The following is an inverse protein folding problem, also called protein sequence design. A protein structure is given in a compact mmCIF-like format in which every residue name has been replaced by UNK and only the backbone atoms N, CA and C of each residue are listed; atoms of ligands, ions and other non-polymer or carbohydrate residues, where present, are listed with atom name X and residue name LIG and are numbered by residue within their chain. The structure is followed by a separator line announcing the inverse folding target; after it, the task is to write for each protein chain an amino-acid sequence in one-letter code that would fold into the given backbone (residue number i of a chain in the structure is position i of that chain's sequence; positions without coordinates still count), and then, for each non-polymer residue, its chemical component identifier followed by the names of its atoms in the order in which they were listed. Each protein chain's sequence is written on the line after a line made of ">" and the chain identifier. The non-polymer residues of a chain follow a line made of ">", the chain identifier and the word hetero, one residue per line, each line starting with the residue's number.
data_IF_301565978339
#
_entry.id   IF_301565978339
#
_cell.length_a   1.000
_cell.length_b   1.000
_cell.length_c   1.000
_cell.angle_alpha   90.00
_cell.angle_beta   90.00
_cell.angle_gamma   90.00
#
_symmetry.space_group_name_H-M   'P 1'
#
loop_
_entity.id
_entity.type
_entity.pdbx_description
1 polymer ?
#
# COMPACT_ATOMS: atom_id res chain seq x y z
N UNK A 1 -5.60 -18.72 3.82
CA UNK A 1 -4.42 -17.71 3.60
C UNK A 1 -4.95 -16.65 2.46
N UNK A 2 -5.88 -16.08 2.47
CA UNK A 2 -6.58 -14.69 1.32
C UNK A 2 -5.66 -13.98 0.79
N UNK A 3 -5.03 -13.99 -0.32
CA UNK A 3 -4.00 -13.11 -0.65
C UNK A 3 -4.79 -11.89 -1.44
N UNK A 4 -4.98 -10.97 -0.65
CA UNK A 4 -5.43 -9.42 -1.54
C UNK A 4 -4.67 -9.02 -2.05
N UNK A 5 -5.22 -8.05 -3.55
CA UNK A 5 -4.47 -7.41 -3.92
C UNK A 5 -5.24 -5.84 -3.92
N UNK A 6 -4.55 -4.78 -4.04
CA UNK A 6 -5.06 -3.82 -3.90
C UNK A 6 -4.12 -2.44 -4.49
N UNK A 7 -4.97 -1.85 -5.39
CA UNK A 7 -4.25 -0.84 -5.78
C UNK A 7 -3.96 0.74 -4.41
N UNK A 8 -2.93 1.30 -4.31
CA UNK A 8 -2.85 1.59 -3.09
C UNK A 8 -3.20 3.30 -3.01
N UNK A 9 -3.67 3.65 -4.08
CA UNK A 9 -4.67 5.09 -4.16
C UNK A 9 -5.56 5.12 -3.35
N UNK A 10 -6.59 4.19 -3.27
CA UNK A 10 -7.95 3.68 -2.95
C UNK A 10 -7.36 2.60 -1.97
N UNK A 11 -6.95 1.60 -2.30
CA UNK A 11 -6.09 0.85 -1.12
C UNK A 11 -5.64 1.18 0.10
N UNK A 12 -5.07 2.13 0.38
CA UNK A 12 -4.24 2.40 1.60
C UNK A 12 -5.33 2.67 2.45
N UNK A 13 -5.91 3.03 2.27
CA UNK A 13 -7.58 2.97 3.57
C UNK A 13 -8.09 1.38 3.75
N UNK A 14 -8.27 1.12 2.66
CA UNK A 14 -9.46 -0.07 2.80
C UNK A 14 -8.16 -1.08 3.15
N UNK A 15 -6.56 -1.13 2.53
CA UNK A 15 -5.88 -2.32 3.29
C UNK A 15 -5.54 -2.04 4.74
N UNK A 16 -5.39 -0.78 5.40
CA UNK A 16 -5.33 -0.61 6.97
C UNK A 16 -6.23 -1.64 7.51
N UNK A 17 -7.47 -1.45 7.00
CA UNK A 17 -8.99 -2.11 7.37
C UNK A 17 -8.74 -3.55 6.99
N UNK A 18 -7.92 -4.29 5.98
CA UNK A 18 -8.33 -5.56 6.15
C UNK A 18 -6.91 -5.95 6.78
N UNK A 19 -5.81 -5.20 6.77
CA UNK A 19 -4.79 -5.65 8.17
C UNK A 19 -5.68 -6.20 9.57
N UNK A 20 -6.55 -4.92 9.88
CA UNK A 20 -7.18 -4.71 11.02
C UNK A 20 -8.05 -5.92 10.96
N UNK A 21 -8.63 -6.08 9.51
CA UNK A 21 -9.98 -7.26 10.03
C UNK A 21 -9.15 -9.04 9.86
N UNK A 22 -8.16 -8.79 10.10
CA UNK A 22 -6.87 -10.16 9.93
C UNK A 22 -6.61 -10.94 9.04
N UNK A 23 -6.66 -10.12 7.85
CA UNK A 23 -6.09 -10.69 6.41
C UNK A 23 -4.53 -10.83 6.66
N UNK A 24 -4.04 -12.13 6.79
CA UNK A 24 -2.95 -12.34 7.39
C UNK A 24 -1.21 -12.15 6.14
N UNK A 25 -2.23 -12.01 4.43
CA UNK A 25 -0.87 -11.24 3.81
C UNK A 25 -1.98 -10.26 2.92
N UNK A 26 -1.27 -9.49 2.74
CA UNK A 26 -1.66 -8.36 2.08
C UNK A 26 -0.51 -8.07 0.84
N UNK A 27 -1.19 -7.94 -0.52
CA UNK A 27 -0.18 -7.15 -1.41
C UNK A 27 -0.51 -5.86 -1.51
N UNK A 28 0.28 -5.08 -1.90
CA UNK A 28 0.01 -3.36 -2.30
C UNK A 28 0.49 -3.14 -3.59
N UNK A 29 -0.10 -2.78 -4.51
CA UNK A 29 0.71 -2.80 -6.18
C UNK A 29 0.42 -1.28 -6.31
N UNK A 30 1.38 -0.25 -6.56
CA UNK A 30 1.39 0.90 -6.86
C UNK A 30 2.42 1.61 -7.24
N UNK A 31 2.58 2.17 -8.64
CA UNK A 31 3.49 2.47 -9.14
C UNK A 31 3.87 3.95 -9.34
N UNK A 32 2.99 4.64 -8.00
CA UNK A 32 3.37 6.19 -7.72
C UNK A 32 4.15 6.76 -6.82
N UNK A 33 4.54 7.27 -6.56
CA UNK A 33 5.16 7.90 -5.43
C UNK A 33 4.40 8.55 -4.83
N UNK A 34 4.73 9.44 -3.44
CA UNK A 34 4.18 10.04 -2.46
C UNK A 34 4.82 11.67 -2.89
N UNK A 35 3.15 12.07 -3.54
CA UNK A 35 3.21 13.52 -4.67
C UNK A 35 2.83 14.40 -2.72
N UNK A 36 3.57 15.89 -2.81
CA UNK A 36 2.99 16.60 -1.93
C UNK A 36 1.57 17.45 -2.43
N UNK A 37 1.81 17.28 -3.85
CA UNK A 37 -0.56 17.77 -4.46
C UNK A 37 -1.44 16.68 -3.67
N UNK A 38 -0.95 15.40 -3.28
CA UNK A 38 -1.64 14.70 -3.03
C UNK A 38 -1.94 14.19 -1.36
N UNK A 39 -1.03 14.55 -0.74
CA UNK A 39 -0.95 14.50 0.59
C UNK A 39 -2.09 15.00 1.59
N UNK A 40 -3.40 15.79 0.89
CA UNK A 40 -4.24 16.22 1.88
C UNK A 40 -5.45 15.13 1.54
N UNK A 41 -5.36 14.52 0.82
CA UNK A 41 -6.19 13.30 0.99
C UNK A 41 -6.07 11.86 1.07
N UNK A 42 -4.46 12.12 1.54
CA UNK A 42 -4.01 10.41 0.73
C UNK A 42 -3.59 10.27 2.75
N UNK A 43 -4.64 9.85 3.76
CA UNK A 43 -4.77 9.57 5.24
C UNK A 43 -2.94 8.27 5.72
N UNK A 44 -2.10 7.81 5.54
CA UNK A 44 -1.29 6.98 5.15
C UNK A 44 0.33 7.99 5.45
N UNK A 45 0.17 9.06 4.16
CA UNK A 45 1.52 9.65 3.80
C UNK A 45 1.63 10.67 5.11
N UNK A 46 2.92 11.34 5.53
CA UNK A 46 3.02 12.00 6.00
C UNK A 46 4.34 13.10 5.10
N UNK A 47 4.71 14.23 5.38
CA UNK A 47 5.75 14.72 4.84
C UNK A 47 6.85 14.27 4.41
N UNK A 48 7.46 13.78 5.67
CA UNK A 48 8.75 13.04 5.57
C UNK A 48 8.56 11.47 4.36
N UNK A 49 7.39 11.23 3.64
CA UNK A 49 7.25 9.92 2.70
C UNK A 49 7.24 11.08 1.54
N UNK A 50 7.74 12.63 1.01
CA UNK A 50 7.81 12.91 0.15
C UNK A 50 8.87 12.48 -1.17
N UNK A 51 8.21 11.74 -2.20
CA UNK A 51 9.22 10.93 -3.20
C UNK A 51 9.37 9.52 -2.84
N UNK A 52 8.92 8.83 -1.64
CA UNK A 52 9.09 7.70 -1.83
C UNK A 52 7.86 6.79 -2.21
N UNK A 53 8.03 5.63 -3.16
CA UNK A 53 7.19 5.05 -3.21
C UNK A 53 6.08 4.81 -2.68
N UNK A 54 4.64 4.85 -2.75
CA UNK A 54 3.45 4.90 -1.69
C UNK A 54 3.14 3.42 -1.44
N UNK A 55 3.47 2.18 -2.48
CA UNK A 55 3.27 0.98 -2.27
C UNK A 55 4.10 0.59 -0.70
N UNK A 56 5.62 1.26 -0.89
CA UNK A 56 6.43 1.18 0.29
C UNK A 56 6.02 1.48 1.13
N UNK A 57 5.56 2.87 1.76
CA UNK A 57 5.39 3.77 2.98
C UNK A 57 3.74 2.95 3.44
N UNK A 58 2.85 2.37 2.53
CA UNK A 58 2.00 2.38 2.56
C UNK A 58 1.99 0.48 3.31
N UNK A 59 3.24 0.06 3.03
CA UNK A 59 3.25 -1.23 3.54
C UNK A 59 4.14 -1.37 4.92
N UNK A 60 4.93 -0.14 5.12
CA UNK A 60 5.14 0.47 6.49
C UNK A 60 4.48 0.45 7.65
N UNK A 61 3.13 1.22 6.96
CA UNK A 61 1.98 1.75 8.23
C UNK A 61 1.37 0.38 8.43
N UNK A 62 1.26 -0.18 7.52
CA UNK A 62 0.29 -1.45 7.55
C UNK A 62 1.25 -2.34 9.45
N UNK A 63 2.34 -3.11 8.71
CA UNK A 63 3.84 -3.41 9.71
C UNK A 63 3.40 -2.83 10.88
N UNK A 64 3.50 -1.72 10.81
CA UNK A 64 3.13 -0.48 12.07
C UNK A 64 2.35 -0.96 13.53
N UNK A 65 1.04 -0.86 12.45
CA UNK A 65 -0.66 -1.11 13.01
C UNK A 65 -0.28 -2.14 13.77
N UNK A 66 -0.01 -3.56 12.81
CA UNK A 66 -0.08 -5.04 12.91
C UNK A 66 1.42 -5.64 12.08
N UNK A 67 2.08 -6.19 13.44
CA UNK A 67 3.23 -7.01 12.72
C UNK A 67 3.31 -7.89 12.45
N UNK A 68 2.11 -8.72 12.74
CA UNK A 68 1.96 -9.95 12.38
C UNK A 68 1.43 -10.33 10.35
N UNK A 69 1.22 -8.97 10.36
CA UNK A 69 0.31 -9.24 8.59
C UNK A 69 1.74 -9.12 7.60
N UNK A 70 1.95 -10.50 6.61
CA UNK A 70 2.96 -10.03 5.88
C UNK A 70 2.23 -8.86 4.26
N UNK A 71 3.36 -8.07 4.65
CA UNK A 71 2.95 -6.89 3.54
C UNK A 71 3.84 -7.10 2.21
N UNK A 72 3.46 -7.23 1.32
CA UNK A 72 4.45 -7.19 0.06
C UNK A 72 4.31 -6.33 -1.03
N UNK A 73 5.23 -4.65 -1.00
CA UNK A 73 4.89 -3.74 -1.90
C UNK A 73 5.70 -3.82 -2.63
N UNK A 74 4.73 -3.95 -3.75
CA UNK A 74 5.16 -4.04 -5.28
C UNK A 74 5.11 -2.34 -6.36
N UNK A 75 6.06 -1.45 -6.37
CA UNK A 75 6.11 -0.18 -6.50
C UNK A 75 6.01 -0.38 -8.17
N UNK A 76 4.97 -1.04 -9.13
CA UNK A 76 5.07 -1.59 -10.37
C UNK A 76 3.79 -1.13 -10.90
N UNK A 77 3.46 -1.14 -12.29
CA UNK A 77 2.34 -0.81 -12.69
C UNK A 77 2.17 -2.88 -13.29
N UNK A 78 0.83 -2.86 -12.85
CA UNK A 78 0.17 -3.95 -13.31
C UNK A 78 -0.02 -3.80 -15.19
N UNK A 79 0.60 -4.62 -15.94
CA UNK A 79 -0.03 -4.62 -17.02
C UNK A 79 -1.40 -5.23 -17.51
N UNK A 80 -2.13 -5.33 -18.47
CA UNK A 80 -3.35 -6.01 -18.86
C UNK A 80 -3.53 -7.75 -18.21
N UNK A 81 -1.99 -7.49 -18.62
CA UNK A 81 -2.34 -9.74 -18.35
C UNK A 81 -2.16 -9.89 -16.37
N UNK A 82 -2.22 -8.86 -15.55
CA UNK A 82 -1.80 -9.42 -14.19
C UNK A 82 -0.75 -9.17 -13.93
N UNK A 83 0.32 -9.38 -15.03
CA UNK A 83 1.78 -9.59 -14.21
C UNK A 83 2.38 -8.06 -13.64
N UNK A 84 3.56 -8.33 -13.05
CA UNK A 84 4.43 -6.63 -12.72
C UNK A 84 5.28 -6.56 -13.66
N UNK A 85 6.13 -5.25 -13.73
CA UNK A 85 6.41 -5.34 -14.94
C UNK A 85 8.06 -4.17 -15.30
#
# INVERSE_FOLDING_TARGET
>A
MTLLSTSVSSGSVSGLYLALAGVGKLRLVDQDVVDLNNIHRQVPYILYNIRLPKAEVAAKRIKDVNPEVEVEPIPENINESGKYK
#
